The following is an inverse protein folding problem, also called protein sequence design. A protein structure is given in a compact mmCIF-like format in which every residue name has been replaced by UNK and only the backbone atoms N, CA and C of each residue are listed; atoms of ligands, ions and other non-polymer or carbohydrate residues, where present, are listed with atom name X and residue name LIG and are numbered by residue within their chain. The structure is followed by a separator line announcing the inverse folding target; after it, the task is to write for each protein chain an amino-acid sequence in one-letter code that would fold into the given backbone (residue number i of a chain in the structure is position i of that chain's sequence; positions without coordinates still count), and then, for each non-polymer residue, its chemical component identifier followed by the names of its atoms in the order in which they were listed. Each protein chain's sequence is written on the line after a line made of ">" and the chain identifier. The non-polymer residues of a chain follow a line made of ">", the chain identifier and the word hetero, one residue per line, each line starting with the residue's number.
data_IF_715613596656
#
_entry.id   IF_715613596656
#
_cell.length_a   1.000
_cell.length_b   1.000
_cell.length_c   1.000
_cell.angle_alpha   90.00
_cell.angle_beta   90.00
_cell.angle_gamma   90.00
#
_symmetry.space_group_name_H-M   'P 1'
#
loop_
_entity.id
_entity.type
_entity.pdbx_description
1 polymer ?
#
# COMPACT_ATOMS: atom_id res chain seq x y z
N UNK A 1 3.96 -5.45 7.99
CA UNK A 1 3.45 -4.54 6.51
C UNK A 1 4.80 -4.66 5.31
N UNK A 2 4.48 -4.81 4.47
CA UNK A 2 5.59 -4.81 3.19
C UNK A 2 6.11 -3.46 2.61
N UNK A 3 7.00 -3.27 3.34
CA UNK A 3 6.59 -1.46 2.89
C UNK A 3 7.93 -1.59 1.84
N UNK A 4 8.60 -2.48 1.13
CA UNK A 4 9.22 -2.37 -0.03
C UNK A 4 8.62 -2.00 -1.17
N UNK A 5 9.50 -0.67 -1.72
CA UNK A 5 8.60 0.08 -2.91
C UNK A 5 7.55 1.10 -2.14
N UNK A 6 7.22 1.32 -1.07
CA UNK A 6 5.63 1.32 -0.91
C UNK A 6 6.02 2.54 -0.79
N UNK A 7 4.93 3.88 -0.68
CA UNK A 7 4.97 5.17 -0.72
C UNK A 7 3.58 5.61 -0.49
N UNK A 8 4.05 7.15 0.44
CA UNK A 8 2.36 7.51 0.99
C UNK A 8 2.61 8.77 -0.28
N UNK A 9 1.09 9.20 -0.52
CA UNK A 9 0.93 10.06 -2.15
C UNK A 9 0.35 10.93 -0.98
N UNK A 10 0.65 12.25 -1.10
CA UNK A 10 0.83 13.77 -0.87
C UNK A 10 0.48 14.79 -1.84
N UNK A 11 -0.61 15.46 -1.56
CA UNK A 11 -1.29 16.55 -2.26
C UNK A 11 -0.86 17.61 -2.31
N UNK A 12 -0.08 18.50 -2.96
CA UNK A 12 0.72 19.96 -2.95
C UNK A 12 -0.12 20.91 -3.94
N UNK A 13 -0.44 21.91 -4.15
CA UNK A 13 -0.65 22.67 -5.26
C UNK A 13 -1.26 21.87 -6.22
N UNK A 14 -1.85 20.88 -6.18
CA UNK A 14 -3.09 19.75 -6.99
C UNK A 14 -1.70 19.03 -7.59
N UNK A 15 -0.66 18.45 -7.50
CA UNK A 15 0.10 17.77 -7.47
C UNK A 15 0.38 16.62 -6.70
N UNK A 16 0.21 15.78 -6.71
CA UNK A 16 0.76 14.31 -5.94
C UNK A 16 1.94 14.11 -6.14
N UNK A 17 2.47 13.65 -4.94
CA UNK A 17 4.27 13.55 -4.79
C UNK A 17 3.79 12.06 -4.08
N UNK A 18 4.98 11.31 -4.79
CA UNK A 18 5.05 9.91 -3.67
C UNK A 18 6.53 9.39 -2.90
N UNK A 19 5.75 9.89 -1.34
CA UNK A 19 7.07 9.41 -0.57
C UNK A 19 7.25 8.47 -0.32
N UNK A 20 8.74 8.21 -0.36
CA UNK A 20 9.10 6.85 0.32
C UNK A 20 8.43 6.23 1.31
N UNK A 21 8.24 5.39 2.29
CA UNK A 21 8.16 4.78 3.46
C UNK A 21 9.22 4.31 4.13
N UNK A 22 9.75 5.13 5.17
CA UNK A 22 11.27 4.19 6.05
C UNK A 22 10.91 3.24 6.89
N UNK A 23 9.86 3.67 7.16
CA UNK A 23 9.44 2.41 8.51
C UNK A 23 8.39 2.06 8.88
N UNK A 24 7.84 1.22 9.44
CA UNK A 24 6.36 1.11 10.22
C UNK A 24 6.50 0.49 11.44
N UNK A 25 5.59 0.72 11.99
CA UNK A 25 5.47 0.12 13.07
C UNK A 25 3.36 -0.28 14.16
N UNK A 26 3.36 -1.20 14.76
CA UNK A 26 1.72 -1.29 15.05
C UNK A 26 1.45 -0.44 15.99
N UNK A 27 0.81 0.15 16.06
CA UNK A 27 -0.09 1.05 17.09
C UNK A 27 -0.70 0.49 18.00
N UNK A 28 -0.40 -0.32 19.37
CA UNK A 28 -1.14 -0.57 20.21
C UNK A 28 -2.31 -0.73 21.14
N UNK A 29 -3.20 1.12 20.33
CA UNK A 29 -3.85 1.13 21.07
C UNK A 29 -5.27 0.80 19.83
N UNK A 30 -4.75 1.17 18.65
CA UNK A 30 -5.77 0.68 17.86
C UNK A 30 -5.71 -0.73 16.63
N UNK A 31 -4.49 -1.00 17.20
CA UNK A 31 -4.07 -2.54 16.35
C UNK A 31 -3.44 -2.18 14.78
N UNK A 32 -3.74 -1.04 14.29
CA UNK A 32 -3.79 -0.07 12.79
C UNK A 32 -2.03 -0.77 12.82
N UNK A 33 -1.70 -0.71 12.12
CA UNK A 33 -0.14 -0.25 11.16
C UNK A 33 0.06 1.43 11.13
N UNK A 34 1.28 2.03 11.63
CA UNK A 34 1.40 3.38 10.89
C UNK A 34 2.78 3.14 10.51
N UNK A 35 2.84 4.12 9.59
CA UNK A 35 4.21 4.64 8.61
C UNK A 35 4.86 5.80 8.64
N UNK A 36 5.96 5.68 8.64
CA UNK A 36 6.88 6.55 8.61
C UNK A 36 7.51 6.89 7.24
N UNK A 37 7.42 8.78 7.32
CA UNK A 37 8.02 9.05 6.45
C UNK A 37 8.72 10.24 6.27
N UNK A 38 9.90 11.38 5.62
CA UNK A 38 10.01 12.11 5.68
C UNK A 38 9.20 12.93 4.82
N UNK A 39 9.38 14.59 5.36
CA UNK A 39 8.34 15.40 4.59
C UNK A 39 9.03 17.01 5.17
N UNK A 40 9.49 17.85 4.22
CA UNK A 40 10.18 19.02 4.80
C UNK A 40 11.52 18.93 5.54
N UNK A 41 11.93 18.17 5.78
CA UNK A 41 12.72 17.35 6.73
C UNK A 41 12.47 17.08 7.83
N UNK A 42 10.80 16.73 8.36
CA UNK A 42 9.98 16.18 9.33
C UNK A 42 9.99 14.89 9.45
N UNK A 43 10.07 14.16 10.04
CA UNK A 43 9.66 12.87 10.10
C UNK A 43 8.17 13.10 11.54
N UNK A 44 7.24 11.96 10.35
CA UNK A 44 5.97 11.35 10.62
C UNK A 44 5.69 10.28 10.50
N UNK A 45 5.14 9.67 11.67
CA UNK A 45 4.05 8.82 12.10
C UNK A 45 2.94 8.91 11.40
N UNK A 46 2.14 7.96 10.58
CA UNK A 46 0.72 8.22 10.41
C UNK A 46 0.27 7.19 9.92
N UNK A 47 -1.31 7.06 10.87
CA UNK A 47 -1.86 5.79 10.62
C UNK A 47 -2.06 5.02 8.97
N UNK A 48 -1.58 4.46 8.42
CA UNK A 48 -2.14 3.57 6.93
C UNK A 48 -3.25 3.69 6.29
N UNK A 49 -4.44 3.46 7.41
CA UNK A 49 -5.63 3.78 6.80
C UNK A 49 -6.25 4.93 6.66
N UNK A 50 -5.47 6.08 6.79
CA UNK A 50 -5.82 7.73 7.09
C UNK A 50 -4.74 8.30 5.88
N UNK A 51 -4.25 7.65 5.06
CA UNK A 51 -3.54 8.23 4.00
C UNK A 51 -3.61 7.70 2.97
N UNK A 52 -3.58 8.00 1.40
CA UNK A 52 -2.92 6.82 -0.11
C UNK A 52 -1.69 6.49 0.11
N UNK A 53 -1.75 5.40 -0.30
CA UNK A 53 -0.77 4.29 -0.16
C UNK A 53 -0.71 3.83 -2.16
N UNK A 54 1.03 4.00 -2.05
CA UNK A 54 0.90 3.57 -3.79
C UNK A 54 2.18 2.38 -3.51
N UNK A 55 1.92 1.47 -4.25
CA UNK A 55 3.21 0.75 -4.65
C UNK A 55 4.09 0.80 -5.77
N UNK A 56 4.87 0.53 -5.85
CA UNK A 56 5.86 0.43 -7.49
C UNK A 56 5.76 -0.58 -8.17
N UNK A 57 5.83 -1.00 -9.65
CA UNK A 57 5.28 -1.66 -10.51
C UNK A 57 5.85 -3.43 -10.03
N UNK A 58 4.81 -4.34 -9.92
CA UNK A 58 4.84 -5.53 -9.59
C UNK A 58 3.41 -6.21 -10.62
N UNK A 59 3.51 -7.30 -10.58
CA UNK A 59 2.36 -8.22 -10.82
C UNK A 59 1.79 -9.18 -9.93
N UNK A 60 0.30 -9.65 -9.74
CA UNK A 60 0.13 -10.46 -8.81
C UNK A 60 -0.69 -11.45 -9.85
N UNK A 61 -0.74 -12.66 -9.44
CA UNK A 61 -1.77 -14.11 -10.09
C UNK A 61 -2.81 -13.67 -9.33
N UNK A 62 -4.37 -13.29 -9.93
CA UNK A 62 -5.46 -13.44 -9.61
C UNK A 62 -6.14 -14.64 -9.73
N UNK A 63 -6.53 -15.40 -8.36
CA UNK A 63 -7.16 -16.90 -8.23
C UNK A 63 -8.68 -16.27 -7.78
N UNK A 64 -9.57 -15.35 -8.52
CA UNK A 64 -10.91 -15.76 -8.45
C UNK A 64 -11.98 -16.77 -8.85
N UNK A 65 -11.28 -17.06 -9.99
CA UNK A 65 -11.52 -18.44 -10.47
C UNK A 65 -10.77 -19.58 -10.18
N UNK A 66 -10.90 -20.90 -9.71
CA UNK A 66 -9.78 -21.58 -9.84
C UNK A 66 -9.50 -22.22 -11.20
N UNK A 67 -10.13 -21.99 -12.56
CA UNK A 67 -9.92 -22.56 -13.53
C UNK A 67 -9.39 -21.31 -14.68
N UNK A 68 -9.48 -20.06 -14.12
CA UNK A 68 -9.47 -19.27 -14.62
C UNK A 68 -8.46 -17.98 -14.54
N UNK A 69 -6.91 -18.30 -13.51
CA UNK A 69 -6.22 -17.76 -12.84
C UNK A 69 -5.27 -16.58 -14.24
N UNK A 70 -5.50 -15.29 -13.76
CA UNK A 70 -5.04 -14.24 -14.93
C UNK A 70 -3.42 -13.46 -14.05
N UNK A 71 -2.35 -13.03 -14.43
CA UNK A 71 -1.46 -12.14 -14.06
C UNK A 71 -2.59 -10.96 -14.40
N UNK A 72 -2.26 -9.82 -13.00
CA UNK A 72 -2.78 -8.58 -13.40
C UNK A 72 -1.75 -7.75 -13.00
N UNK A 73 -1.05 -6.87 -14.15
CA UNK A 73 -0.67 -5.96 -13.85
C UNK A 73 -0.69 -4.77 -13.03
N UNK A 74 0.10 -4.93 -12.09
CA UNK A 74 -0.47 -3.40 -11.09
C UNK A 74 0.24 -1.66 -11.50
N UNK A 75 -1.15 -1.44 -11.75
CA UNK A 75 -0.98 0.22 -11.95
C UNK A 75 -1.37 0.87 -10.66
N UNK A 76 -1.40 2.54 -11.06
CA UNK A 76 -1.83 3.30 -10.56
C UNK A 76 -3.18 3.56 -9.87
N UNK A 77 -4.01 2.62 -10.59
CA UNK A 77 -5.35 2.16 -10.30
C UNK A 77 -5.68 1.02 -9.06
N UNK A 78 -4.02 0.71 -8.76
CA UNK A 78 -4.51 -0.43 -7.68
C UNK A 78 -4.21 0.05 -6.47
N UNK A 79 -5.44 -0.28 -5.31
CA UNK A 79 -5.69 0.49 -3.94
C UNK A 79 -4.32 -0.58 -3.24
N UNK A 80 -3.68 -0.08 -2.37
CA UNK A 80 -3.01 -0.84 -1.43
C UNK A 80 -3.94 -0.61 -0.10
N UNK A 81 -3.47 -2.27 0.48
CA UNK A 81 -3.78 -3.04 1.36
C UNK A 81 -3.02 -1.97 2.79
N UNK A 82 -4.00 -0.94 3.64
CA UNK A 82 -3.04 -1.21 4.69
C UNK A 82 -2.77 -1.47 5.85
N UNK A 83 -2.78 -2.40 5.54
CA UNK A 83 -3.00 -3.84 7.04
C UNK A 83 -1.52 -4.70 6.47
N UNK A 84 -0.74 -4.62 5.41
CA UNK A 84 -0.10 -5.52 4.85
C UNK A 84 1.10 -4.91 3.73
N UNK A 85 0.61 -3.58 2.87
CA UNK A 85 1.21 -3.13 1.67
C UNK A 85 0.99 -4.05 0.73
N UNK A 86 0.53 -4.77 0.87
CA UNK A 86 -0.20 -5.34 -0.65
C UNK A 86 -1.10 -4.74 -1.27
N UNK A 87 -0.91 -5.22 -2.49
CA UNK A 87 -1.94 -4.58 -3.27
C UNK A 87 -3.18 -4.97 -3.06
N UNK A 88 -4.42 -4.36 -3.62
CA UNK A 88 -5.64 -4.91 -3.07
C UNK A 88 -5.65 -4.80 -5.06
N UNK A 89 -6.47 -6.02 -5.31
CA UNK A 89 -6.87 -6.46 -6.61
C UNK A 89 -7.74 -6.21 -6.89
N UNK A 90 -7.74 -5.36 -8.20
CA UNK A 90 -8.69 -4.50 -8.48
C UNK A 90 -10.02 -5.23 -9.63
N UNK A 91 -9.46 -6.98 -9.79
CA UNK A 91 -10.11 -7.81 -10.26
C UNK A 91 -11.32 -8.49 -9.87
N UNK A 92 -10.83 -8.86 -8.27
CA UNK A 92 -11.25 -10.04 -7.25
C UNK A 92 -11.21 -9.25 -6.02
N UNK A 93 -10.99 -7.77 -5.73
CA UNK A 93 -10.92 -7.31 -4.56
C UNK A 93 -10.31 -7.98 -3.02
N UNK A 94 -9.94 -8.95 -3.47
CA UNK A 94 -9.01 -9.63 -2.67
C UNK A 94 -7.41 -8.95 -2.12
N UNK A 95 -7.19 -8.73 -0.80
CA UNK A 95 -5.69 -8.22 -0.37
C UNK A 95 -5.03 -9.69 -0.49
N UNK A 96 -3.99 -9.63 -0.56
CA UNK A 96 -3.28 -10.76 -0.66
C UNK A 96 -2.79 -10.76 0.61
N UNK A 97 -2.80 -9.96 1.97
CA UNK A 97 -2.08 -10.51 3.09
C UNK A 97 -2.37 -11.80 3.69
N UNK A 98 -1.55 -12.40 4.29
CA UNK A 98 -1.40 -13.62 3.96
C UNK A 98 -1.42 -15.04 3.34
N UNK A 99 -0.70 -14.89 1.96
CA UNK A 99 -0.20 -15.89 1.38
C UNK A 99 1.64 -16.16 1.49
N UNK A 100 1.47 -16.52 2.98
CA UNK A 100 2.43 -17.47 3.75
C UNK A 100 3.30 -18.32 2.23
#
# INVERSE_FOLDING_TARGET
>A
MDIKNLYVVVVRDDKQEKIKIEEYRKNNSTGHNEVLFTLDNQKAWVDAYDVLLYKDLGSVFCWKDYNEGKYIVLNESNSICPRCGWWICHHCGACYCNKS
#
